data_IF_298719053183
#
_entry.id   IF_298719053183
#
_cell.length_a   1.000
_cell.length_b   1.000
_cell.length_c   1.000
_cell.angle_alpha   90.00
_cell.angle_beta   90.00
_cell.angle_gamma   90.00
#
_symmetry.space_group_name_H-M   'P 1'
#
loop_
_entity.id
_entity.type
_entity.pdbx_description
1 polymer ?
#
# COMPACT_ATOMS: atom_id res chain seq x y z
N UNK A 1 -57.46 -48.21 -10.88
CA UNK A 1 -57.90 -47.86 -12.57
C UNK A 1 -56.22 -48.28 -13.15
N UNK A 2 -56.94 -49.19 -13.92
CA UNK A 2 -55.99 -49.74 -14.95
C UNK A 2 -55.37 -48.94 -15.85
N UNK A 3 -53.51 -48.09 -15.42
CA UNK A 3 -53.14 -47.75 -16.21
C UNK A 3 -53.41 -48.19 -17.86
N UNK A 4 -53.72 -46.95 -18.70
CA UNK A 4 -54.28 -47.31 -20.24
C UNK A 4 -52.72 -47.43 -20.95
N UNK A 5 -51.74 -46.60 -20.45
CA UNK A 5 -50.34 -46.39 -20.89
C UNK A 5 -49.50 -47.07 -19.82
N UNK A 6 -48.27 -47.39 -20.57
CA UNK A 6 -47.29 -48.19 -19.10
C UNK A 6 -46.14 -48.51 -20.06
N UNK A 7 -44.89 -48.68 -19.22
CA UNK A 7 -43.92 -49.32 -19.46
C UNK A 7 -43.33 -50.15 -18.23
N UNK A 8 -43.20 -51.27 -18.53
CA UNK A 8 -42.26 -52.11 -17.70
C UNK A 8 -41.24 -52.71 -18.31
N UNK A 9 -40.45 -53.19 -16.99
CA UNK A 9 -38.58 -53.67 -17.53
C UNK A 9 -38.98 -55.47 -17.88
N UNK A 10 -38.51 -55.84 -18.77
CA UNK A 10 -37.91 -57.19 -19.34
C UNK A 10 -37.91 -57.63 -18.28
N UNK A 11 -37.51 -58.97 -18.19
CA UNK A 11 -37.63 -60.41 -17.50
C UNK A 11 -35.67 -60.07 -17.54
N UNK A 12 -34.70 -60.18 -18.41
CA UNK A 12 -33.72 -59.83 -19.21
C UNK A 12 -33.68 -58.45 -18.52
N UNK A 13 -34.02 -56.78 -18.61
CA UNK A 13 -33.85 -56.22 -18.57
C UNK A 13 -33.76 -56.01 -16.88
N UNK A 14 -34.28 -56.32 -15.96
CA UNK A 14 -34.35 -56.65 -14.43
C UNK A 14 -33.42 -57.44 -13.94
N UNK A 15 -32.87 -58.84 -14.76
CA UNK A 15 -31.88 -59.16 -14.30
C UNK A 15 -30.43 -58.78 -14.27
N UNK A 16 -30.49 -57.96 -16.00
CA UNK A 16 -29.07 -57.87 -16.20
C UNK A 16 -29.04 -55.68 -15.30
N UNK A 17 -30.18 -55.25 -14.89
CA UNK A 17 -29.98 -53.84 -13.96
C UNK A 17 -29.42 -54.76 -12.57
N UNK A 18 -29.92 -55.82 -12.18
CA UNK A 18 -29.71 -56.23 -10.80
C UNK A 18 -27.93 -56.66 -10.88
N UNK A 19 -27.37 -57.48 -12.21
CA UNK A 19 -26.67 -58.25 -12.39
C UNK A 19 -25.37 -56.12 -12.51
N UNK A 20 -25.70 -55.27 -13.31
CA UNK A 20 -25.10 -54.36 -12.87
C UNK A 20 -24.26 -53.91 -11.62
N UNK A 21 -25.51 -53.86 -10.71
CA UNK A 21 -25.42 -53.17 -9.60
C UNK A 21 -24.65 -53.97 -8.28
N UNK A 22 -24.48 -55.27 -8.73
CA UNK A 22 -23.56 -56.83 -8.11
C UNK A 22 -22.43 -56.49 -8.35
N UNK A 23 -22.45 -56.42 -9.75
CA UNK A 23 -21.26 -56.10 -10.37
C UNK A 23 -20.20 -55.02 -10.48
N UNK A 24 -20.95 -53.93 -10.07
CA UNK A 24 -20.86 -52.67 -9.48
C UNK A 24 -20.29 -52.12 -10.85
N UNK A 25 -20.28 -52.45 -12.47
CA UNK A 25 -20.56 -52.37 -13.58
C UNK A 25 -21.80 -51.57 -14.22
N UNK A 26 -22.15 -50.30 -14.79
CA UNK A 26 -23.28 -49.72 -15.00
C UNK A 26 -23.79 -50.18 -16.18
N UNK A 27 -25.12 -50.26 -16.50
CA UNK A 27 -25.42 -51.28 -17.73
C UNK A 27 -25.49 -49.59 -18.81
N UNK A 28 -25.12 -49.66 -20.19
CA UNK A 28 -25.40 -48.56 -20.92
C UNK A 28 -26.13 -48.86 -21.84
N UNK A 29 -27.26 -47.62 -21.50
CA UNK A 29 -28.80 -47.82 -22.27
C UNK A 29 -27.92 -46.97 -23.23
N UNK A 30 -28.21 -47.97 -24.67
CA UNK A 30 -27.68 -47.13 -26.02
C UNK A 30 -28.84 -46.19 -26.88
N UNK A 31 -29.97 -47.19 -27.25
CA UNK A 31 -31.03 -46.95 -27.68
C UNK A 31 -32.67 -47.17 -27.30
N UNK A 32 -33.40 -46.30 -28.32
CA UNK A 32 -34.66 -46.31 -28.08
C UNK A 32 -35.22 -46.32 -29.53
N UNK A 33 -35.65 -47.78 -29.70
CA UNK A 33 -36.69 -48.01 -30.61
C UNK A 33 -38.33 -47.86 -30.50
N UNK A 34 -38.74 -48.27 -31.72
CA UNK A 34 -40.12 -47.70 -31.73
C UNK A 34 -41.28 -48.47 -32.56
N UNK A 35 -42.35 -48.93 -32.81
CA UNK A 35 -43.35 -49.87 -33.42
C UNK A 35 -44.24 -49.35 -33.66
N UNK A 36 -44.96 -49.69 -35.02
CA UNK A 36 -46.39 -49.69 -35.09
C UNK A 36 -47.35 -50.79 -34.71
N UNK A 37 -46.73 -51.91 -34.03
CA UNK A 37 -46.99 -53.48 -33.86
C UNK A 37 -47.86 -53.80 -34.33
N UNK A 38 -47.83 -54.43 -35.87
CA UNK A 38 -48.63 -53.78 -36.87
C UNK A 38 -49.99 -53.57 -36.66
N UNK A 39 -50.26 -52.82 -36.40
CA UNK A 39 -51.33 -51.47 -36.49
C UNK A 39 -52.27 -51.57 -35.37
N UNK A 40 -52.02 -52.31 -34.32
CA UNK A 40 -52.72 -52.41 -33.12
C UNK A 40 -51.77 -52.42 -31.84
N UNK A 41 -52.42 -51.65 -30.88
CA UNK A 41 -51.65 -51.41 -29.90
C UNK A 41 -51.33 -52.68 -28.50
N UNK A 42 -50.09 -52.64 -28.46
CA UNK A 42 -49.71 -54.20 -27.82
C UNK A 42 -50.10 -53.91 -26.24
N UNK A 43 -50.15 -55.04 -25.78
CA UNK A 43 -50.15 -54.95 -24.32
C UNK A 43 -48.19 -55.57 -23.40
N UNK A 44 -47.19 -54.46 -23.41
CA UNK A 44 -46.60 -55.17 -22.96
C UNK A 44 -46.19 -56.31 -21.83
N UNK A 45 -45.46 -57.23 -22.00
CA UNK A 45 -45.07 -58.25 -21.51
C UNK A 45 -43.94 -58.55 -21.05
N UNK A 46 -43.66 -58.76 -19.75
CA UNK A 46 -42.30 -59.18 -19.00
C UNK A 46 -41.01 -59.79 -19.88
N UNK A 47 -41.87 -60.99 -20.80
CA UNK A 47 -40.98 -62.06 -21.58
C UNK A 47 -41.00 -61.52 -22.99
N UNK A 48 -41.06 -60.49 -23.15
CA UNK A 48 -40.83 -59.62 -24.49
C UNK A 48 -38.95 -60.16 -24.69
N UNK A 49 -38.76 -59.98 -25.83
CA UNK A 49 -37.41 -60.04 -25.86
C UNK A 49 -36.88 -59.23 -27.46
N UNK A 50 -38.33 -58.62 -28.12
CA UNK A 50 -38.25 -57.71 -29.17
C UNK A 50 -39.80 -56.81 -29.13
N UNK A 51 -39.45 -55.67 -29.78
CA UNK A 51 -40.89 -55.07 -30.18
C UNK A 51 -41.92 -56.16 -31.42
N UNK A 52 -42.92 -55.36 -31.13
CA UNK A 52 -43.92 -56.63 -32.12
C UNK A 52 -43.88 -56.34 -33.53
N UNK A 53 -43.47 -54.90 -33.71
CA UNK A 53 -43.08 -54.44 -34.77
C UNK A 53 -42.23 -53.53 -34.88
N UNK A 54 -40.88 -53.24 -35.19
CA UNK A 54 -40.22 -52.37 -34.99
C UNK A 54 -39.84 -51.39 -36.03
N UNK A 55 -39.73 -50.20 -36.52
CA UNK A 55 -40.24 -49.43 -38.27
C UNK A 55 -39.07 -48.48 -37.65
N UNK A 56 -38.40 -48.32 -36.16
CA UNK A 56 -37.13 -47.93 -36.32
C UNK A 56 -36.46 -47.66 -34.79
N UNK A 57 -35.42 -47.59 -35.15
CA UNK A 57 -34.39 -47.86 -33.83
C UNK A 57 -33.37 -46.91 -34.14
N UNK A 58 -33.42 -46.41 -33.41
CA UNK A 58 -31.67 -45.07 -33.40
C UNK A 58 -30.87 -44.94 -31.64
N UNK A 59 -30.12 -44.17 -31.61
CA UNK A 59 -29.28 -43.73 -30.44
C UNK A 59 -29.93 -43.16 -29.90
N UNK A 60 -30.54 -43.01 -28.48
CA UNK A 60 -30.42 -42.44 -27.32
C UNK A 60 -29.80 -40.97 -27.57
N UNK A 61 -30.99 -40.15 -27.02
CA UNK A 61 -30.36 -38.47 -27.30
C UNK A 61 -29.99 -38.12 -25.37
N UNK A 62 -30.73 -38.87 -24.60
CA UNK A 62 -30.75 -38.15 -23.05
C UNK A 62 -30.96 -39.16 -22.49
N UNK A 63 -30.70 -39.15 -21.50
CA UNK A 63 -30.67 -40.26 -20.15
C UNK A 63 -30.36 -39.84 -19.11
N UNK A 64 -31.56 -39.59 -18.04
CA UNK A 64 -31.11 -39.08 -17.07
C UNK A 64 -32.45 -39.24 -15.82
N UNK A 65 -31.86 -38.78 -14.83
CA UNK A 65 -32.99 -39.50 -13.25
C UNK A 65 -33.74 -38.09 -13.41
N UNK A 66 -34.97 -38.36 -13.09
CA UNK A 66 -36.37 -37.46 -12.48
C UNK A 66 -35.81 -36.80 -11.18
N UNK A 67 -35.99 -35.84 -11.10
CA UNK A 67 -35.66 -34.81 -10.24
C UNK A 67 -36.74 -34.87 -8.91
N UNK A 68 -37.92 -35.23 -9.45
CA UNK A 68 -38.77 -35.33 -8.44
C UNK A 68 -39.17 -36.56 -7.99
N UNK A 69 -39.09 -37.55 -8.63
CA UNK A 69 -38.85 -39.34 -8.99
C UNK A 69 -37.50 -40.37 -8.91
N UNK A 70 -36.77 -39.85 -7.72
CA UNK A 70 -35.14 -40.40 -8.02
C UNK A 70 -35.16 -41.72 -8.26
N UNK A 71 -36.20 -42.37 -8.17
CA UNK A 71 -36.07 -44.43 -8.81
C UNK A 71 -36.52 -44.03 -10.23
N UNK A 72 -36.59 -43.08 -10.79
CA UNK A 72 -37.52 -42.86 -12.46
C UNK A 72 -36.37 -42.40 -13.32
N UNK A 73 -36.09 -43.43 -14.34
CA UNK A 73 -35.18 -43.06 -15.52
C UNK A 73 -35.78 -42.25 -16.98
N UNK A 74 -35.19 -41.43 -16.92
CA UNK A 74 -36.38 -40.94 -18.18
C UNK A 74 -35.01 -41.06 -19.86
N UNK A 75 -35.61 -41.77 -20.29
CA UNK A 75 -34.67 -42.10 -21.76
C UNK A 75 -35.27 -40.97 -23.12
N UNK A 76 -34.48 -40.30 -23.13
CA UNK A 76 -35.31 -39.36 -24.86
C UNK A 76 -34.72 -39.95 -26.25
N UNK A 77 -35.39 -39.72 -26.95
CA UNK A 77 -35.28 -39.77 -28.31
C UNK A 77 -35.62 -38.74 -29.20
N UNK A 78 -34.80 -38.24 -30.35
CA UNK A 78 -35.30 -36.84 -31.18
C UNK A 78 -36.04 -37.72 -32.59
N UNK A 79 -37.00 -37.49 -33.41
CA UNK A 79 -37.48 -38.92 -34.56
C UNK A 79 -36.89 -36.99 -35.26
N UNK A 80 -36.43 -37.24 -36.16
CA UNK A 80 -36.42 -36.02 -37.14
C UNK A 80 -37.26 -36.02 -38.17
N UNK A 81 -37.72 -34.46 -38.98
CA UNK A 81 -38.41 -34.92 -39.84
C UNK A 81 -37.85 -35.16 -41.36
N UNK A 82 -37.01 -36.34 -41.59
CA UNK A 82 -36.64 -36.95 -42.53
C UNK A 82 -36.90 -38.66 -42.15
N UNK A 83 -37.19 -38.63 -41.43
CA UNK A 83 -38.21 -40.22 -40.67
C UNK A 83 -39.43 -40.29 -40.20
N UNK A 84 -40.28 -41.08 -40.35
CA UNK A 84 -41.60 -41.39 -40.48
C UNK A 84 -42.46 -41.87 -41.59
N UNK A 85 -43.65 -42.12 -41.12
CA UNK A 85 -44.82 -42.96 -42.11
C UNK A 85 -45.57 -43.65 -41.72
N UNK A 86 -45.26 -43.50 -40.59
CA UNK A 86 -45.78 -44.70 -39.44
C UNK A 86 -46.53 -44.47 -38.37
N UNK A 87 -47.08 -45.11 -37.94
CA UNK A 87 -47.79 -45.14 -36.56
C UNK A 87 -47.18 -45.73 -35.46
N UNK A 88 -47.29 -45.00 -34.25
CA UNK A 88 -46.21 -45.32 -32.79
C UNK A 88 -47.14 -46.15 -32.22
N UNK A 89 -46.50 -47.46 -31.69
CA UNK A 89 -47.68 -47.81 -30.81
C UNK A 89 -47.08 -48.37 -29.29
N UNK A 90 -45.95 -49.02 -29.64
CA UNK A 90 -45.04 -48.91 -28.72
C UNK A 90 -43.28 -48.88 -28.52
N UNK A 91 -42.65 -49.33 -27.84
CA UNK A 91 -41.44 -47.96 -27.16
C UNK A 91 -40.45 -49.14 -26.69
N UNK A 92 -39.50 -49.31 -27.12
CA UNK A 92 -38.16 -50.21 -26.61
C UNK A 92 -37.10 -49.32 -26.11
N UNK A 93 -36.80 -50.02 -24.78
CA UNK A 93 -35.30 -49.50 -24.56
C UNK A 93 -34.15 -50.51 -24.57
N UNK A 94 -33.25 -50.11 -25.47
CA UNK A 94 -31.66 -51.30 -25.43
C UNK A 94 -30.49 -51.01 -24.99
N UNK A 95 -29.88 -52.02 -24.58
CA UNK A 95 -28.34 -51.48 -24.22
C UNK A 95 -27.66 -51.61 -25.06
N UNK A 96 -26.17 -51.63 -25.26
CA UNK A 96 -25.51 -51.42 -25.71
C UNK A 96 -25.26 -52.93 -26.40
N UNK A 97 -25.50 -53.83 -26.25
CA UNK A 97 -25.75 -55.66 -26.57
C UNK A 97 -26.80 -55.81 -27.57
N UNK A 98 -28.10 -54.81 -27.88
CA UNK A 98 -29.06 -55.19 -28.44
C UNK A 98 -30.24 -55.87 -27.52
N UNK A 99 -29.93 -56.39 -26.19
CA UNK A 99 -30.96 -56.83 -25.24
C UNK A 99 -31.72 -55.64 -24.93
N UNK A 100 -33.02 -55.99 -25.06
CA UNK A 100 -34.66 -55.03 -24.62
C UNK A 100 -34.01 -55.08 -23.38
N UNK A 101 -34.49 -53.78 -22.97
CA UNK A 101 -34.32 -54.03 -21.59
C UNK A 101 -35.61 -53.43 -20.81
N UNK A 102 -36.47 -52.52 -21.44
CA UNK A 102 -37.77 -52.14 -21.35
C UNK A 102 -39.02 -52.04 -22.58
N UNK A 103 -40.06 -52.73 -22.07
CA UNK A 103 -40.72 -52.47 -23.10
C UNK A 103 -42.23 -51.37 -22.73
N UNK A 104 -42.86 -50.17 -23.39
CA UNK A 104 -44.05 -50.03 -23.36
C UNK A 104 -45.17 -49.61 -24.34
N UNK A 105 -46.44 -49.40 -24.39
CA UNK A 105 -47.32 -49.04 -24.89
C UNK A 105 -47.43 -47.66 -25.01
N UNK A 106 -48.15 -46.80 -25.76
CA UNK A 106 -48.27 -45.35 -26.02
C UNK A 106 -49.28 -45.19 -26.85
N UNK A 107 -50.42 -44.38 -26.80
CA UNK A 107 -51.39 -43.81 -27.62
C UNK A 107 -50.91 -43.79 -29.01
N UNK A 108 -51.91 -44.33 -30.29
CA UNK A 108 -51.38 -44.10 -31.22
C UNK A 108 -51.46 -42.66 -31.87
N UNK A 109 -49.69 -42.28 -32.27
CA UNK A 109 -49.15 -41.14 -32.72
C UNK A 109 -49.06 -41.55 -33.96
N UNK A 110 -49.41 -40.68 -35.17
CA UNK A 110 -48.41 -40.61 -36.21
C UNK A 110 -47.57 -39.89 -36.48
N UNK A 111 -46.21 -40.17 -37.18
CA UNK A 111 -45.49 -39.58 -36.99
C UNK A 111 -45.17 -39.12 -38.59
N UNK A 112 -45.44 -38.41 -39.33
CA UNK A 112 -45.54 -38.02 -40.85
C UNK A 112 -43.92 -37.69 -41.50
N UNK A 113 -43.56 -38.36 -42.71
CA UNK A 113 -42.65 -37.47 -42.86
C UNK A 113 -42.71 -36.62 -43.86
N UNK A 114 -41.45 -35.93 -43.90
CA UNK A 114 -41.52 -34.45 -45.01
C UNK A 114 -42.05 -34.55 -46.58
N UNK A 115 -41.60 -35.65 -47.48
CA UNK A 115 -42.32 -35.87 -48.60
C UNK A 115 -44.10 -36.04 -47.96
N UNK A 116 -44.40 -36.13 -47.28
CA UNK A 116 -46.09 -35.95 -47.07
C UNK A 116 -46.33 -34.93 -47.09
N UNK A 117 -45.64 -33.52 -46.80
CA UNK A 117 -45.89 -31.96 -46.87
C UNK A 117 -46.04 -31.47 -45.24
N UNK A 118 -45.78 -32.61 -44.27
CA UNK A 118 -45.57 -31.95 -43.15
C UNK A 118 -44.57 -32.65 -42.74
N UNK A 119 -43.69 -31.30 -42.21
CA UNK A 119 -41.83 -31.30 -41.56
C UNK A 119 -42.32 -31.28 -39.88
N UNK A 120 -42.32 -32.67 -39.57
CA UNK A 120 -42.57 -32.94 -37.91
C UNK A 120 -41.11 -33.40 -36.97
N UNK A 121 -40.74 -32.91 -36.22
CA UNK A 121 -39.89 -33.22 -35.29
C UNK A 121 -40.42 -33.91 -33.95
N UNK A 122 -40.25 -34.60 -33.82
CA UNK A 122 -41.09 -35.77 -32.35
C UNK A 122 -40.16 -36.13 -31.31
N UNK A 123 -40.25 -36.09 -30.15
CA UNK A 123 -39.56 -36.73 -28.72
C UNK A 123 -40.52 -37.42 -28.34
N UNK A 124 -39.59 -38.65 -28.45
CA UNK A 124 -40.15 -40.26 -27.96
C UNK A 124 -39.39 -39.80 -26.34
N UNK A 125 -40.44 -39.92 -25.23
CA UNK A 125 -40.27 -40.15 -24.00
C UNK A 125 -40.51 -41.22 -23.10
N UNK A 126 -39.14 -41.84 -22.91
CA UNK A 126 -39.62 -43.15 -21.83
C UNK A 126 -39.32 -43.19 -20.80
N UNK A 127 -40.21 -43.42 -19.72
CA UNK A 127 -40.30 -43.51 -18.29
C UNK A 127 -40.13 -44.97 -17.92
N UNK A 128 -38.77 -45.15 -17.13
CA UNK A 128 -38.57 -46.79 -16.40
C UNK A 128 -38.40 -46.30 -14.59
N UNK A 129 -38.87 -47.34 -14.11
CA UNK A 129 -38.78 -47.40 -12.57
C UNK A 129 -37.56 -48.22 -12.60
N UNK A 130 -36.37 -48.29 -11.91
CA UNK A 130 -35.09 -48.80 -11.36
C UNK A 130 -35.11 -49.07 -9.57
N UNK A 131 -34.62 -50.20 -9.68
CA UNK A 131 -34.81 -50.18 -7.69
C UNK A 131 -33.28 -49.03 -7.72
N UNK A 132 -32.04 -48.78 -8.36
CA UNK A 132 -31.23 -47.99 -8.25
C UNK A 132 -30.66 -48.04 -9.79
N UNK A 133 -30.75 -46.46 -10.06
CA UNK A 133 -30.08 -45.25 -10.74
C UNK A 133 -28.47 -45.35 -11.00
N UNK A 134 -27.86 -46.01 -10.00
CA UNK A 134 -26.22 -45.75 -10.01
C UNK A 134 -25.98 -47.11 -11.16
N UNK A 135 -27.00 -48.22 -11.22
CA UNK A 135 -26.95 -49.52 -12.00
C UNK A 135 -26.84 -48.69 -14.05
N UNK A 136 -27.17 -48.14 -14.31
CA UNK A 136 -26.74 -47.20 -15.41
C UNK A 136 -25.84 -45.93 -15.78
N UNK A 137 -25.51 -46.30 -16.77
CA UNK A 137 -24.47 -45.29 -17.24
C UNK A 137 -25.49 -43.92 -17.76
N UNK A 138 -25.79 -42.85 -17.03
CA UNK A 138 -26.20 -41.75 -17.81
C UNK A 138 -25.85 -41.31 -18.53
N UNK A 139 -26.59 -40.73 -20.12
CA UNK A 139 -26.18 -39.80 -21.16
C UNK A 139 -26.99 -38.40 -21.36
N UNK A 140 -26.25 -37.41 -20.85
CA UNK A 140 -26.17 -36.50 -20.60
C UNK A 140 -25.56 -35.83 -22.08
N UNK A 141 -26.49 -35.27 -23.44
CA UNK A 141 -26.08 -35.23 -24.75
C UNK A 141 -26.65 -33.49 -24.29
N UNK A 142 -25.09 -32.35 -24.00
CA UNK A 142 -25.95 -31.23 -24.10
C UNK A 142 -25.86 -30.83 -25.73
N UNK A 143 -25.99 -31.40 -26.75
CA UNK A 143 -26.13 -31.14 -28.08
C UNK A 143 -27.23 -31.15 -28.94
N UNK A 144 -27.84 -31.55 -28.49
CA UNK A 144 -29.87 -32.33 -28.67
C UNK A 144 -30.25 -31.13 -29.40
N UNK A 145 -30.84 -30.98 -30.91
CA UNK A 145 -30.88 -30.06 -32.17
C UNK A 145 -31.95 -29.07 -31.37
N UNK A 146 -32.54 -29.36 -30.32
CA UNK A 146 -33.53 -28.53 -29.51
C UNK A 146 -33.40 -28.97 -28.21
N UNK A 147 -32.69 -27.89 -27.29
CA UNK A 147 -32.32 -28.42 -25.79
C UNK A 147 -33.71 -27.23 -25.03
N UNK A 148 -34.40 -27.35 -24.18
CA UNK A 148 -35.52 -26.76 -23.58
C UNK A 148 -35.22 -25.56 -23.12
N UNK A 149 -36.13 -24.67 -23.03
CA UNK A 149 -34.81 -23.36 -21.71
C UNK A 149 -34.73 -23.63 -20.46
N UNK A 150 -35.19 -24.63 -19.88
CA UNK A 150 -34.98 -24.85 -18.34
C UNK A 150 -33.85 -25.52 -18.45
N UNK A 151 -33.37 -26.59 -19.36
CA UNK A 151 -32.14 -27.40 -19.66
C UNK A 151 -31.23 -26.62 -19.51
N UNK A 152 -31.31 -25.39 -20.49
CA UNK A 152 -30.51 -24.16 -20.45
C UNK A 152 -29.57 -24.19 -19.55
N UNK A 153 -31.15 -23.17 -18.77
CA UNK A 153 -30.76 -22.38 -17.69
C UNK A 153 -30.15 -23.28 -16.18
N UNK A 154 -30.61 -24.60 -16.06
CA UNK A 154 -30.19 -25.47 -15.40
C UNK A 154 -28.35 -25.21 -15.29
N UNK A 155 -28.11 -25.32 -17.10
CA UNK A 155 -27.13 -25.89 -17.36
C UNK A 155 -25.95 -24.81 -16.90
N UNK A 156 -26.46 -23.20 -17.27
CA UNK A 156 -25.88 -22.32 -17.11
C UNK A 156 -25.36 -22.20 -15.53
N UNK A 157 -26.59 -22.04 -14.66
CA UNK A 157 -26.54 -22.27 -13.30
C UNK A 157 -25.23 -23.08 -12.75
N UNK A 158 -25.25 -24.24 -13.02
CA UNK A 158 -24.77 -25.11 -12.30
C UNK A 158 -23.17 -24.95 -13.25
N UNK A 159 -22.89 -24.63 -14.63
CA UNK A 159 -21.63 -24.24 -14.51
C UNK A 159 -20.99 -23.05 -14.31
N UNK A 160 -21.59 -22.29 -13.94
CA UNK A 160 -21.38 -20.66 -13.18
C UNK A 160 -21.24 -20.98 -11.77
N UNK A 161 -22.19 -21.65 -10.82
CA UNK A 161 -21.41 -22.30 -9.88
C UNK A 161 -20.46 -22.74 -9.38
N UNK A 162 -20.02 -23.47 -10.30
CA UNK A 162 -19.17 -24.52 -10.56
C UNK A 162 -17.50 -23.67 -11.14
N UNK A 163 -18.01 -22.88 -11.83
CA UNK A 163 -16.65 -22.03 -12.20
C UNK A 163 -16.42 -21.00 -11.21
N UNK A 164 -17.16 -20.50 -10.59
CA UNK A 164 -17.38 -19.64 -8.84
C UNK A 164 -16.24 -19.95 -8.28
N UNK A 165 -16.15 -21.60 -7.92
CA UNK A 165 -15.63 -22.36 -6.67
C UNK A 165 -14.02 -22.83 -7.68
N UNK A 166 -13.90 -22.57 -8.29
CA UNK A 166 -12.64 -23.25 -9.24
C UNK A 166 -11.86 -21.89 -9.71
N UNK A 167 -10.76 -22.80 -9.71
CA UNK A 167 -9.41 -21.88 -9.10
C UNK A 167 -9.02 -22.07 -11.25
N UNK A 168 -9.44 -22.21 -11.72
CA UNK A 168 -8.65 -22.86 -13.29
C UNK A 168 -9.00 -21.26 -14.17
N UNK A 169 -8.03 -20.40 -13.54
CA UNK A 169 -8.11 -19.44 -14.14
C UNK A 169 -6.62 -18.56 -14.61
N UNK A 170 -5.97 -18.34 -15.93
CA UNK A 170 -4.86 -18.14 -16.04
C UNK A 170 -3.86 -17.41 -15.09
N UNK A 171 -2.58 -18.27 -14.67
CA UNK A 171 -1.62 -18.33 -14.03
C UNK A 171 -0.99 -16.21 -14.19
N UNK A 172 -0.83 -15.31 -13.06
CA UNK A 172 -0.62 -14.27 -13.12
C UNK A 172 1.37 -14.34 -13.97
N UNK A 173 1.68 -13.75 -14.71
CA UNK A 173 2.59 -13.10 -15.33
C UNK A 173 3.05 -11.73 -15.36
N UNK A 174 4.51 -11.32 -15.59
CA UNK A 174 5.26 -10.06 -16.15
C UNK A 174 4.54 -9.61 -17.18
N UNK A 175 4.31 -10.32 -18.34
CA UNK A 175 4.12 -9.64 -19.43
C UNK A 175 2.55 -9.41 -19.59
N UNK A 176 1.61 -10.29 -19.25
CA UNK A 176 -0.12 -10.68 -19.08
C UNK A 176 -0.48 -11.23 -17.77
N UNK A 177 -1.80 -9.93 -17.27
CA UNK A 177 -2.36 -9.75 -16.01
C UNK A 177 -3.27 -11.49 -16.28
N UNK A 178 -3.22 -11.91 -15.46
CA UNK A 178 -4.30 -13.03 -15.06
C UNK A 178 -4.94 -12.43 -14.45
N UNK A 179 -5.41 -12.93 -12.92
CA UNK A 179 -6.37 -11.90 -11.83
C UNK A 179 -5.23 -11.01 -11.81
N UNK A 180 -4.33 -10.85 -11.14
CA UNK A 180 -2.94 -9.64 -11.33
C UNK A 180 -2.07 -9.81 -11.93
N UNK A 181 -1.01 -8.83 -12.79
CA UNK A 181 -0.09 -8.65 -13.13
C UNK A 181 1.29 -8.66 -12.28
N UNK A 182 2.08 -9.67 -12.40
CA UNK A 182 3.11 -9.19 -11.57
C UNK A 182 4.38 -8.37 -12.24
N UNK A 183 5.18 -7.54 -11.39
CA UNK A 183 6.18 -6.75 -11.71
C UNK A 183 7.40 -7.07 -10.48
N UNK A 184 8.50 -7.11 -11.74
CA UNK A 184 9.57 -7.02 -10.66
C UNK A 184 10.51 -5.88 -10.44
N UNK A 185 10.32 -5.12 -10.99
CA UNK A 185 10.91 -3.30 -10.59
C UNK A 185 10.80 -3.14 -9.27
N UNK A 186 12.18 -2.72 -8.81
CA UNK A 186 11.90 -1.82 -7.25
C UNK A 186 11.59 -1.23 -6.76
N UNK A 187 11.52 -0.04 -7.49
CA UNK A 187 11.06 1.43 -7.63
C UNK A 187 9.38 1.73 -8.38
N UNK A 188 8.52 0.61 -8.45
CA UNK A 188 8.07 0.79 -9.39
C UNK A 188 6.90 1.64 -8.62
N UNK A 189 5.40 2.58 -8.89
CA UNK A 189 4.85 2.91 -8.27
C UNK A 189 3.29 2.71 -8.55
N UNK A 190 3.54 1.75 -9.20
CA UNK A 190 1.91 1.21 -9.76
C UNK A 190 1.43 0.04 -8.48
N UNK A 191 0.07 0.82 -8.31
CA UNK A 191 -0.76 0.14 -7.29
C UNK A 191 -1.47 -1.62 -7.88
N UNK A 192 -1.70 -1.74 -8.89
CA UNK A 192 -2.65 -2.54 -9.82
C UNK A 192 -1.54 -3.94 -9.85
N UNK A 193 -0.62 -4.15 -9.70
CA UNK A 193 0.59 -5.07 -9.81
C UNK A 193 1.08 -5.82 -8.32
N UNK A 194 1.15 -6.79 -8.73
CA UNK A 194 1.73 -7.62 -7.43
C UNK A 194 3.46 -7.80 -7.44
N UNK A 195 4.48 -7.83 -6.52
CA UNK A 195 5.80 -8.01 -6.61
C UNK A 195 6.21 -8.97 -7.02
N UNK A 196 6.81 -9.36 -7.38
CA UNK A 196 7.77 -10.43 -7.51
C UNK A 196 8.48 -11.31 -6.48
N UNK A 197 8.31 -12.66 -5.87
CA UNK A 197 9.78 -12.92 -5.09
C UNK A 197 11.28 -12.19 -5.46
N UNK A 198 11.53 -12.30 -6.86
CA UNK A 198 12.67 -11.23 -7.08
C UNK A 198 12.89 -9.99 -6.79
N UNK A 199 11.71 -9.09 -6.92
CA UNK A 199 11.83 -7.81 -6.55
C UNK A 199 12.04 -7.58 -4.84
N UNK A 200 11.23 -8.24 -4.29
CA UNK A 200 11.61 -8.28 -2.68
C UNK A 200 12.42 -8.91 -2.42
N UNK A 201 13.50 -10.23 -2.67
CA UNK A 201 14.74 -10.42 -2.62
C UNK A 201 15.62 -9.25 -3.28
N UNK A 202 15.44 -8.49 -3.97
CA UNK A 202 16.29 -7.28 -4.36
C UNK A 202 16.41 -5.70 -3.18
N UNK A 203 15.00 -6.06 -3.12
CA UNK A 203 14.81 -5.37 -1.76
C UNK A 203 15.57 -5.38 -0.36
N UNK A 204 15.38 -6.26 -0.19
CA UNK A 204 15.49 -7.23 0.85
C UNK A 204 17.22 -7.14 1.14
N UNK A 205 18.07 -7.68 -0.05
CA UNK A 205 19.13 -7.45 -0.05
C UNK A 205 19.89 -6.37 0.00
N UNK A 206 19.46 -5.29 -0.38
CA UNK A 206 19.67 -3.79 -0.45
C UNK A 206 19.84 -3.15 0.96
N UNK A 207 18.44 -3.24 1.67
CA UNK A 207 18.41 -3.22 2.57
C UNK A 207 19.38 -3.13 4.36
N UNK A 208 19.85 -5.00 3.97
CA UNK A 208 20.74 -5.34 4.58
C UNK A 208 22.07 -4.77 4.16
N UNK A 209 22.48 -4.53 2.97
CA UNK A 209 23.68 -3.76 2.82
C UNK A 209 23.53 -2.33 2.96
N UNK A 210 22.90 -1.12 3.87
CA UNK A 210 22.66 -0.36 4.27
C UNK A 210 23.58 -0.42 5.52
N UNK A 211 23.24 -1.32 6.31
CA UNK A 211 23.71 -1.11 7.94
C UNK A 211 24.31 -2.71 7.94
N UNK A 212 25.68 -2.86 7.14
CA UNK A 212 26.12 -4.66 7.43
C UNK A 212 26.94 -4.89 8.98
N UNK A 213 26.72 -5.65 9.46
CA UNK A 213 27.22 -5.78 10.91
C UNK A 213 28.75 -5.91 10.65
N UNK A 214 29.54 -6.00 9.66
CA UNK A 214 30.55 -5.72 9.26
C UNK A 214 31.29 -4.07 9.35
N UNK A 215 30.72 -3.34 9.55
CA UNK A 215 30.87 -2.04 9.32
C UNK A 215 31.04 -1.64 10.89
N UNK A 216 32.09 -0.63 10.97
CA UNK A 216 33.08 -0.57 12.05
C UNK A 216 33.10 1.09 12.21
N UNK A 217 33.04 1.31 14.03
CA UNK A 217 33.37 2.82 14.21
C UNK A 217 34.51 2.59 15.29
N UNK A 218 35.93 2.81 15.22
CA UNK A 218 37.34 2.99 15.45
C UNK A 218 37.32 1.50 15.52
N UNK A 219 37.21 0.66 14.52
CA UNK A 219 37.69 -1.18 14.52
C UNK A 219 36.44 -1.95 15.45
N UNK A 220 35.27 -0.89 16.06
CA UNK A 220 33.93 -1.85 16.83
C UNK A 220 33.19 -2.01 15.73
N UNK A 221 32.71 -3.29 15.93
CA UNK A 221 30.74 -3.94 14.78
C UNK A 221 30.28 -2.86 15.29
N UNK A 222 29.24 -2.49 14.28
CA UNK A 222 28.18 -1.72 14.35
C UNK A 222 26.74 -2.97 14.50
N UNK A 223 27.03 -3.40 15.71
CA UNK A 223 26.04 -4.20 15.90
C UNK A 223 25.06 -4.00 17.08
N UNK A 224 25.13 -2.45 17.80
CA UNK A 224 24.15 -2.12 19.00
C UNK A 224 24.28 -0.54 18.80
N UNK A 225 22.91 0.23 19.29
CA UNK A 225 22.99 1.83 19.54
C UNK A 225 24.50 1.75 19.88
N UNK A 226 25.17 3.29 19.51
CA UNK A 226 26.67 3.78 20.26
C UNK A 226 26.34 5.01 20.64
N UNK A 227 26.48 5.02 22.08
CA UNK A 227 26.82 6.11 22.51
C UNK A 227 27.92 7.18 22.18
N UNK A 228 27.81 8.09 21.36
CA UNK A 228 28.97 9.29 21.21
C UNK A 228 29.21 10.60 22.72
N UNK A 229 30.24 10.65 23.48
CA UNK A 229 30.49 11.26 24.15
C UNK A 229 30.89 12.52 23.45
N UNK A 230 31.22 13.99 24.36
CA UNK A 230 31.97 14.89 23.31
C UNK A 230 33.45 14.75 22.81
N UNK A 231 33.74 13.82 23.79
CA UNK A 231 35.47 13.30 23.52
C UNK A 231 35.23 12.25 22.57
N UNK A 232 34.45 11.68 22.17
CA UNK A 232 35.07 10.23 21.15
C UNK A 232 34.52 10.84 19.45
N UNK A 233 34.04 12.50 19.59
CA UNK A 233 34.23 12.92 18.52
C UNK A 233 35.15 14.25 18.38
N UNK A 234 35.83 14.39 19.09
CA UNK A 234 37.07 15.98 19.24
C UNK A 234 36.19 16.95 19.71
N UNK A 235 34.36 17.26 20.47
CA UNK A 235 34.15 18.22 20.22
C UNK A 235 34.55 19.35 21.26
N UNK A 236 34.86 18.82 22.01
CA UNK A 236 35.89 19.02 23.31
C UNK A 236 36.91 19.34 22.92
N UNK A 237 37.84 20.50 22.82
CA UNK A 237 39.20 20.58 23.24
C UNK A 237 39.99 20.36 24.87
N UNK A 238 39.53 18.92 24.72
CA UNK A 238 39.87 18.19 26.15
C UNK A 238 40.54 16.69 25.36
N UNK A 239 41.93 16.51 26.06
CA UNK A 239 42.36 15.28 25.93
C UNK A 239 41.68 14.04 27.45
N UNK A 240 41.55 13.34 26.58
CA UNK A 240 40.55 12.34 27.52
C UNK A 240 41.72 11.05 27.96
N UNK A 241 42.24 11.16 28.97
CA UNK A 241 43.44 10.52 30.18
C UNK A 241 43.06 9.41 31.14
N UNK A 242 42.87 8.09 31.46
CA UNK A 242 42.63 7.10 32.37
C UNK A 242 43.61 7.26 33.42
N UNK A 243 42.99 7.53 34.57
CA UNK A 243 43.95 7.79 35.42
C UNK A 243 43.51 6.65 36.84
N UNK A 244 43.67 5.75 37.30
CA UNK A 244 43.32 5.15 38.22
C UNK A 244 41.57 4.38 37.93
N UNK A 245 42.02 3.80 36.54
CA UNK A 245 40.22 3.27 36.05
C UNK A 245 39.13 4.41 35.38
N UNK A 246 39.40 5.17 36.38
CA UNK A 246 38.06 6.74 35.85
C UNK A 246 38.90 7.74 34.84
N UNK A 247 37.77 7.89 34.10
CA UNK A 247 38.11 8.85 32.64
C UNK A 247 38.24 10.57 32.92
N UNK A 248 39.64 11.22 32.95
CA UNK A 248 39.95 12.05 33.67
C UNK A 248 40.01 13.02 32.44
N UNK A 249 39.17 14.38 32.52
CA UNK A 249 39.03 15.09 30.98
C UNK A 249 39.77 16.46 31.44
N UNK A 250 41.10 16.37 30.95
CA UNK A 250 42.19 17.74 30.93
C UNK A 250 41.51 18.54 29.54
N UNK A 251 40.82 19.33 30.08
CA UNK A 251 40.86 20.67 29.19
C UNK A 251 42.38 20.61 28.74
N UNK A 252 42.70 21.15 27.67
CA UNK A 252 44.06 21.38 27.75
C UNK A 252 44.46 22.70 28.28
N UNK A 253 45.48 23.31 28.41
CA UNK A 253 46.10 24.92 28.83
C UNK A 253 44.80 25.90 27.97
N UNK A 254 43.93 26.44 29.64
CA UNK A 254 42.67 26.87 28.52
C UNK A 254 43.49 28.06 27.14
N UNK A 255 42.63 28.15 26.17
CA UNK A 255 43.19 28.92 25.15
C UNK A 255 43.26 30.23 26.02
N UNK A 256 44.13 30.78 26.50
CA UNK A 256 44.54 32.09 26.53
C UNK A 256 44.17 32.98 25.34
N UNK A 257 42.94 33.29 25.48
CA UNK A 257 42.12 34.24 24.45
C UNK A 257 43.56 35.10 24.03
N UNK A 258 43.94 34.36 22.93
CA UNK A 258 45.36 35.00 22.19
C UNK A 258 44.98 36.29 22.25
N UNK A 259 45.84 37.05 22.36
CA UNK A 259 45.37 38.74 22.55
C UNK A 259 44.85 39.10 21.57
N UNK A 260 43.97 39.75 22.33
CA UNK A 260 43.06 40.04 20.97
C UNK A 260 44.11 40.71 19.76
N UNK A 261 43.79 39.88 18.43
CA UNK A 261 45.16 40.63 17.51
C UNK A 261 45.20 41.97 17.59
N UNK A 262 46.14 42.48 17.01
CA UNK A 262 46.67 44.02 16.71
C UNK A 262 45.66 44.58 16.11
N UNK A 263 45.08 45.30 16.26
CA UNK A 263 43.95 46.02 15.32
C UNK A 263 45.16 46.83 14.82
N UNK A 264 45.42 46.39 13.67
CA UNK A 264 46.28 47.68 12.29
C UNK A 264 47.47 48.09 13.14
N UNK A 265 48.13 47.15 14.06
CA UNK A 265 49.98 47.56 14.55
C UNK A 265 49.72 48.48 15.33
N UNK A 266 48.91 48.58 16.11
CA UNK A 266 48.30 49.57 17.43
C UNK A 266 48.91 48.69 18.66
N UNK A 267 49.71 49.63 19.49
CA UNK A 267 49.90 49.11 21.16
C UNK A 267 48.35 49.45 22.42
N UNK A 268 48.26 48.77 22.33
CA UNK A 268 47.47 48.77 23.60
C UNK A 268 47.74 49.29 24.74
N UNK A 269 47.17 50.60 24.99
CA UNK A 269 47.06 51.18 26.10
C UNK A 269 46.74 50.16 27.14
N UNK A 270 47.38 50.28 28.02
CA UNK A 270 47.09 49.46 29.54
C UNK A 270 47.30 50.71 30.45
N UNK A 271 46.86 50.42 31.50
CA UNK A 271 47.25 51.43 32.59
C UNK A 271 48.33 51.13 33.45
N UNK A 272 49.25 50.58 33.03
CA UNK A 272 50.42 50.47 33.59
C UNK A 272 51.68 51.23 32.84
N UNK A 273 50.95 51.90 31.90
CA UNK A 273 51.58 53.05 30.65
C UNK A 273 51.63 54.71 31.33
N UNK A 274 50.83 54.53 32.80
CA UNK A 274 50.48 55.53 33.08
C UNK A 274 50.91 56.26 34.38
N UNK A 275 51.30 57.08 34.92
CA UNK A 275 51.09 57.79 35.89
C UNK A 275 49.96 58.56 36.35
N UNK A 276 49.91 58.12 37.34
CA UNK A 276 48.13 58.64 38.01
C UNK A 276 48.08 59.59 39.26
N UNK A 277 47.57 60.58 39.23
CA UNK A 277 46.98 61.36 40.31
C UNK A 277 45.30 61.01 40.59
N UNK A 278 44.85 60.83 41.99
CA UNK A 278 43.33 61.01 42.10
C UNK A 278 43.19 61.93 42.93
N UNK A 279 42.25 62.94 43.29
CA UNK A 279 41.93 63.70 44.15
C UNK A 279 40.70 64.15 43.96
N UNK A 280 39.45 64.51 45.46
CA UNK A 280 38.07 64.46 45.07
C UNK A 280 37.63 64.36 43.91
N UNK A 281 37.66 63.20 43.61
CA UNK A 281 36.68 62.94 42.24
C UNK A 281 37.25 63.19 40.63
N UNK A 282 38.27 63.77 41.28
CA UNK A 282 39.06 64.18 39.74
C UNK A 282 40.72 62.79 39.52
N UNK A 283 40.68 62.51 38.69
CA UNK A 283 41.72 61.59 37.68
C UNK A 283 42.61 61.95 36.83
N UNK A 284 43.76 62.46 36.91
CA UNK A 284 44.51 62.71 35.82
C UNK A 284 45.82 61.95 35.49
N UNK A 285 45.65 60.76 34.36
CA UNK A 285 46.34 59.97 33.98
C UNK A 285 47.73 60.86 32.86
N UNK A 286 48.91 60.73 32.98
CA UNK A 286 50.00 61.32 32.49
C UNK A 286 50.83 59.87 31.93
N UNK A 287 51.14 60.08 30.41
CA UNK A 287 52.26 59.07 29.84
C UNK A 287 53.59 59.80 29.92
N UNK A 288 54.65 59.18 29.62
CA UNK A 288 56.17 59.83 29.42
C UNK A 288 56.11 60.28 28.18
N UNK A 289 55.45 60.14 26.79
CA UNK A 289 55.56 60.59 25.80
C UNK A 289 54.05 62.13 25.41
N UNK A 290 53.86 62.28 27.08
CA UNK A 290 53.11 63.73 26.84
C UNK A 290 51.77 63.37 26.66
N UNK A 291 51.08 62.32 26.81
CA UNK A 291 49.60 61.98 26.68
C UNK A 291 48.81 61.93 27.81
N UNK A 292 48.28 62.94 28.38
CA UNK A 292 47.39 63.36 29.11
C UNK A 292 45.62 62.62 29.06
N UNK A 293 45.37 62.07 29.84
CA UNK A 293 43.75 61.97 29.91
C UNK A 293 43.42 62.20 31.26
N UNK A 294 42.21 62.95 31.36
CA UNK A 294 41.41 64.29 32.26
C UNK A 294 40.56 63.10 32.90
N UNK A 295 40.08 62.88 34.20
CA UNK A 295 38.80 62.51 34.18
C UNK A 295 38.20 63.31 35.38
N UNK A 296 36.78 63.86 34.94
CA UNK A 296 36.59 64.93 35.88
C UNK A 296 34.72 64.72 36.14
N UNK A 297 34.33 65.41 37.12
CA UNK A 297 32.74 65.51 36.47
C UNK A 297 32.44 67.26 36.93
N UNK A 298 31.32 67.39 36.04
CA UNK A 298 31.44 68.58 35.54
C UNK A 298 29.73 69.33 35.76
N UNK A 299 29.41 70.53 36.00
CA UNK A 299 27.90 71.04 36.02
C UNK A 299 27.34 71.45 34.73
N UNK A 300 26.61 70.63 34.02
CA UNK A 300 26.49 71.31 32.61
C UNK A 300 25.02 72.13 32.99
N UNK A 301 24.67 73.26 32.95
CA UNK A 301 23.89 74.04 32.76
C UNK A 301 22.53 74.75 31.84
N UNK A 302 21.53 73.84 31.58
CA UNK A 302 20.82 73.65 30.80
C UNK A 302 19.93 75.04 30.22
N UNK A 303 20.25 76.05 30.84
CA UNK A 303 19.95 77.31 30.50
C UNK A 303 20.34 77.62 29.47
N UNK A 304 21.68 77.76 28.95
CA UNK A 304 22.41 77.85 28.29
C UNK A 304 22.19 77.14 26.19
N UNK A 305 21.30 76.31 26.53
CA UNK A 305 20.38 75.89 25.43
C UNK A 305 21.89 75.64 24.27
N UNK A 306 21.56 75.95 22.69
CA UNK A 306 22.12 75.66 21.62
C UNK A 306 23.50 76.48 21.71
N UNK A 307 23.69 77.27 23.16
CA UNK A 307 24.78 78.39 22.97
C UNK A 307 26.23 77.08 23.75
N UNK A 308 25.43 76.38 24.50
CA UNK A 308 26.40 75.48 25.53
C UNK A 308 27.07 75.68 26.54
N UNK A 309 27.83 75.03 27.46
CA UNK A 309 28.12 75.40 28.91
C UNK A 309 30.02 75.35 28.70
N UNK A 310 30.05 76.08 29.48
CA UNK A 310 32.02 76.26 29.19
C UNK A 310 32.53 76.10 30.29
N UNK A 311 33.48 74.92 30.69
CA UNK A 311 33.49 74.16 31.63
C UNK A 311 35.18 74.47 31.90
N UNK A 312 35.68 74.55 32.80
CA UNK A 312 37.07 74.42 32.92
C UNK A 312 37.85 72.95 33.32
N UNK A 313 39.06 72.42 32.54
CA UNK A 313 39.90 71.67 32.91
C UNK A 313 40.47 70.97 34.14
N UNK A 314 40.90 70.18 34.91
CA UNK A 314 41.15 70.24 36.13
C UNK A 314 43.51 70.76 35.69
N UNK A 315 43.48 70.29 34.79
CA UNK A 315 44.67 70.92 34.19
C UNK A 315 44.73 71.35 32.73
N UNK A 316 45.43 72.29 32.79
CA UNK A 316 45.62 73.08 31.28
C UNK A 316 46.73 72.32 30.25
N UNK A 317 45.94 71.53 28.83
CA UNK A 317 46.81 70.97 28.03
C UNK A 317 47.85 71.72 27.35
N UNK A 318 49.25 71.28 27.66
CA UNK A 318 50.45 71.78 27.39
C UNK A 318 50.44 72.63 25.56
N UNK A 319 49.71 71.71 24.78
CA UNK A 319 49.66 71.81 23.56
C UNK A 319 48.85 71.54 22.82
N UNK A 320 47.79 70.75 23.03
CA UNK A 320 46.45 70.32 21.91
C UNK A 320 45.71 69.89 23.27
N UNK A 321 44.48 70.30 22.95
CA UNK A 321 43.13 69.51 23.24
C UNK A 321 42.10 68.86 22.31
N UNK A 322 42.65 67.50 22.23
CA UNK A 322 42.57 66.54 20.88
C UNK A 322 40.88 66.26 20.91
N UNK A 323 40.36 65.54 21.77
CA UNK A 323 38.83 65.28 22.58
C UNK A 323 38.02 65.36 23.65
N UNK A 324 36.70 65.54 23.95
CA UNK A 324 36.36 65.18 25.18
C UNK A 324 35.10 64.16 24.95
N UNK A 325 34.96 63.30 25.80
CA UNK A 325 33.94 61.92 26.17
C UNK A 325 33.71 62.83 27.03
N UNK A 326 31.70 63.11 26.76
CA UNK A 326 30.83 63.40 28.18
C UNK A 326 29.82 61.76 27.85
N UNK A 327 29.54 62.01 29.67
CA UNK A 327 28.39 61.02 29.62
C UNK A 327 27.84 61.26 30.73
N UNK A 328 26.09 60.53 30.53
CA UNK A 328 25.44 60.85 31.34
C UNK A 328 26.08 60.57 33.15
N UNK A 329 25.85 61.36 34.00
CA UNK A 329 26.26 61.36 35.68
C UNK A 329 24.62 60.43 36.11
N UNK A 330 23.85 61.09 37.20
CA UNK A 330 23.23 60.99 37.65
C UNK A 330 21.87 61.82 37.94
N UNK A 331 21.31 62.84 36.70
CA UNK A 331 19.91 62.75 36.32
C UNK A 331 19.60 63.02 34.84
N UNK A 332 20.05 62.12 33.78
CA UNK A 332 19.02 61.55 32.47
C UNK A 332 19.56 62.78 31.91
N UNK A 333 20.67 63.23 31.31
CA UNK A 333 20.76 64.27 30.25
C UNK A 333 21.10 63.14 28.90
N UNK A 334 19.53 63.08 28.57
CA UNK A 334 19.78 61.72 27.15
C UNK A 334 20.46 61.87 25.91
N UNK A 335 21.54 63.15 25.57
CA UNK A 335 22.68 63.19 24.95
C UNK A 335 23.28 64.01 25.09
N UNK A 336 24.65 64.19 25.09
CA UNK A 336 25.64 65.25 25.27
C UNK A 336 26.88 65.07 24.75
N UNK A 337 26.94 66.12 24.16
CA UNK A 337 28.54 66.39 22.90
C UNK A 337 28.83 67.16 23.42
N UNK A 338 30.91 66.96 23.41
CA UNK A 338 31.25 68.07 23.97
C UNK A 338 32.54 67.92 22.80
N UNK A 339 33.41 69.26 22.88
CA UNK A 339 34.47 69.57 21.88
C UNK A 339 35.39 70.60 22.84
N UNK A 340 36.69 70.32 22.23
CA UNK A 340 37.75 71.55 22.80
C UNK A 340 37.18 72.62 22.23
N UNK A 341 37.25 73.90 23.67
CA UNK A 341 37.15 75.33 23.68
C UNK A 341 38.44 75.87 23.83
N UNK A 342 39.26 75.89 24.63
CA UNK A 342 40.72 76.22 24.18
C UNK A 342 41.40 74.72 24.97
N UNK A 343 42.69 75.27 25.62
CA UNK A 343 43.76 74.39 26.43
C UNK A 343 43.28 74.66 27.58
N UNK A 344 42.18 74.92 28.02
CA UNK A 344 42.17 75.44 29.68
C UNK A 344 40.41 74.48 29.73
N UNK A 345 39.62 74.54 29.06
CA UNK A 345 38.24 74.37 29.00
C UNK A 345 37.73 73.39 27.96
N UNK A 346 36.24 73.02 28.39
CA UNK A 346 35.87 72.43 26.95
C UNK A 346 34.20 72.75 27.09
N UNK A 347 33.37 72.60 26.17
CA UNK A 347 32.49 73.25 25.83
C UNK A 347 31.62 71.94 25.53
N UNK A 348 30.60 71.94 26.16
CA UNK A 348 29.59 70.84 26.18
C UNK A 348 28.07 70.89 25.86
N UNK A 349 27.39 70.22 25.41
CA UNK A 349 26.08 70.46 25.07
C UNK A 349 25.19 69.29 25.45
N UNK A 350 24.09 69.49 26.09
CA UNK A 350 23.23 68.36 26.63
C UNK A 350 21.84 69.20 26.08
N UNK A 351 21.20 68.26 25.55
CA UNK A 351 19.54 68.25 25.76
C UNK A 351 19.34 67.86 26.59
N UNK A 352 18.30 69.13 27.80
CA UNK A 352 17.67 68.59 29.07
C UNK A 352 15.83 68.15 29.15
N UNK A 353 15.33 67.41 29.48
CA UNK A 353 14.06 67.74 29.39
C UNK A 353 12.97 68.60 29.54
N UNK A 354 11.94 68.83 29.50
CA UNK A 354 11.22 70.16 29.38
C UNK A 354 10.93 70.66 31.42
N UNK A 355 11.91 70.32 31.89
CA UNK A 355 12.57 71.43 33.31
C UNK A 355 13.75 71.48 33.36
N UNK A 356 14.41 72.58 33.23
CA UNK A 356 15.66 72.95 32.79
C UNK A 356 16.35 72.55 34.25
N UNK A 357 16.86 71.33 34.73
CA UNK A 357 17.88 71.32 35.98
C UNK A 357 18.81 71.27 35.42
N UNK A 358 20.02 71.73 36.61
CA UNK A 358 21.83 71.62 35.90
C UNK A 358 21.72 70.36 36.30
N UNK A 359 22.53 69.57 35.34
CA UNK A 359 22.88 68.16 34.97
C UNK A 359 24.40 67.58 35.47
N UNK A 360 24.73 66.71 36.01
CA UNK A 360 26.34 66.70 36.43
C UNK A 360 26.56 65.25 35.42
N UNK A 361 27.67 65.90 34.69
CA UNK A 361 27.95 65.01 33.69
C UNK A 361 29.78 64.55 33.72
N UNK A 362 29.64 63.50 33.38
CA UNK A 362 31.62 63.03 33.93
C UNK A 362 32.09 63.14 32.38
N UNK A 363 32.99 63.29 32.67
CA UNK A 363 33.81 63.91 31.50
C UNK A 363 35.49 63.34 31.57
N UNK A 364 35.46 62.84 30.09
CA UNK A 364 36.74 62.42 29.96
C UNK A 364 37.58 63.50 28.90
N UNK A 365 38.61 64.16 29.02
CA UNK A 365 39.10 64.70 28.27
C UNK A 365 40.80 64.12 27.59
N UNK A 366 40.99 64.03 26.59
CA UNK A 366 42.09 63.22 26.02
C UNK A 366 43.44 64.51 25.44
N UNK A 367 44.84 64.72 25.62
CA UNK A 367 45.04 66.07 24.90
C UNK A 367 46.86 65.94 25.20
N UNK A 368 47.74 66.34 25.05
CA UNK A 368 49.06 66.55 25.11
C UNK A 368 49.55 68.08 25.31
#
# INVERSE_FOLDING_TARGET
MSQKYYTILTKLGAELLANATVLGTPLKLTQIAVGDANGSIPNPIATQTSLVHEVRRAAINTLFVDKDNPNQLIAEQVIPETEGGWFIHEIGLYDDKGNLIAVGNCPSTYKPKLVEGSARTQVIRMVIVIDDVNAVELKIDPSVVLATRQYVDELITTKMANHEKSTNHPNATTKSKGFVQLNSATNSTAENQAATPLAIKTVNDNANSRVPNIRKINNKMLNNDILLQADDINALPAFRKIINNEPIYEVGEQTNFVKRPKANNSYLLTFEDFSYEVSNGIIILRRADGLILQYFKAVYNGVNGANGTVVSLPITFPNNFYFAITSDGDNGCHVVTALPNDLTSVKMWGKVGDIYVDSLLQIVAVGR
#
